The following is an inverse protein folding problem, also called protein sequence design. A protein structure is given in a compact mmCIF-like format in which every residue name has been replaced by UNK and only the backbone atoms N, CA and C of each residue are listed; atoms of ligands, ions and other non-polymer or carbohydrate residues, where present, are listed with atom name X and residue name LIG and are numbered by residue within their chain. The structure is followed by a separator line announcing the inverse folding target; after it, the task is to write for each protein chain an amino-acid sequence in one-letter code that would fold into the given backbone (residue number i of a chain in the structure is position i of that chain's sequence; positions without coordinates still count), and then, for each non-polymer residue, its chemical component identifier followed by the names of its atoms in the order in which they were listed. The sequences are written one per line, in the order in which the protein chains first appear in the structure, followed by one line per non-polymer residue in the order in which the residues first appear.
data_IF_797809101959
#
_entry.id   IF_797809101959
#
_cell.length_a   1.000
_cell.length_b   1.000
_cell.length_c   1.000
_cell.angle_alpha   90.00
_cell.angle_beta   90.00
_cell.angle_gamma   90.00
#
_symmetry.space_group_name_H-M   'P 1'
#
loop_
_entity.id
_entity.type
_entity.pdbx_description
1 polymer ?
#
# COMPACT_ATOMS: atom_id res chain seq x y z
N UNK A 1 47.54 -8.50 26.35
CA UNK A 1 47.39 -7.90 27.45
C UNK A 1 45.45 -8.50 26.68
N UNK A 2 44.71 -8.90 27.78
CA UNK A 2 43.28 -9.33 27.73
C UNK A 2 42.49 -8.83 29.08
N UNK A 3 42.30 -7.90 29.02
CA UNK A 3 41.24 -7.56 30.12
C UNK A 3 39.69 -7.79 30.06
N UNK A 4 39.35 -8.95 30.83
CA UNK A 4 37.92 -9.54 31.00
C UNK A 4 37.27 -8.60 32.32
N UNK A 5 36.49 -8.00 31.74
CA UNK A 5 35.52 -7.28 32.70
C UNK A 5 34.37 -7.70 32.91
N UNK A 6 33.73 -8.39 34.33
CA UNK A 6 32.87 -9.50 34.96
C UNK A 6 31.94 -8.11 35.92
N UNK A 7 30.82 -8.03 35.75
CA UNK A 7 30.12 -7.68 37.06
C UNK A 7 29.44 -6.55 37.51
N UNK A 8 27.76 -6.82 37.23
CA UNK A 8 26.82 -5.09 37.46
C UNK A 8 25.39 -5.91 37.15
N UNK A 9 25.13 -6.74 37.86
CA UNK A 9 23.70 -7.41 38.58
C UNK A 9 23.09 -5.86 39.18
N UNK A 10 21.87 -5.36 38.67
CA UNK A 10 21.01 -4.61 39.20
C UNK A 10 19.72 -4.20 38.67
N UNK A 11 18.55 -5.66 39.49
CA UNK A 11 17.36 -5.34 39.43
C UNK A 11 16.66 -4.42 40.11
N UNK A 12 15.54 -3.67 39.36
CA UNK A 12 14.61 -3.41 39.81
C UNK A 12 13.14 -2.28 39.46
N UNK A 13 12.27 -2.94 39.17
CA UNK A 13 11.07 -2.38 38.96
C UNK A 13 10.62 -1.18 40.02
N UNK A 14 10.17 0.19 39.68
CA UNK A 14 8.68 0.65 39.70
C UNK A 14 8.04 1.47 39.34
N UNK A 15 6.87 0.21 39.73
CA UNK A 15 5.30 0.62 39.46
C UNK A 15 4.95 1.43 39.82
N UNK A 16 5.00 2.80 39.76
CA UNK A 16 4.55 3.41 40.52
C UNK A 16 2.47 3.67 39.98
N UNK A 17 1.95 2.93 40.39
CA UNK A 17 0.33 3.37 40.60
C UNK A 17 0.66 4.45 41.90
N UNK A 18 -0.43 5.31 41.26
CA UNK A 18 -0.69 6.61 42.60
C UNK A 18 -2.12 6.65 42.01
N UNK A 19 -3.20 5.80 43.05
CA UNK A 19 -4.70 7.26 42.69
C UNK A 19 -4.57 8.42 43.56
N UNK A 20 -4.96 9.00 43.26
CA UNK A 20 -5.46 10.33 44.01
C UNK A 20 -6.15 10.81 43.41
N UNK A 21 -7.35 11.22 44.46
CA UNK A 21 -9.01 11.79 44.12
C UNK A 21 -8.92 12.97 44.65
N UNK A 22 -8.66 13.92 43.34
CA UNK A 22 -9.37 15.36 43.54
C UNK A 22 -9.83 15.56 42.62
N UNK A 23 -11.35 16.10 43.07
CA UNK A 23 -12.66 16.27 42.79
C UNK A 23 -12.14 17.68 41.30
N UNK A 24 -13.06 17.81 40.24
CA UNK A 24 -13.48 19.08 40.03
C UNK A 24 -14.28 18.85 38.36
N UNK A 25 -15.75 18.94 38.60
CA UNK A 25 -16.60 19.22 38.50
C UNK A 25 -16.67 19.53 36.48
N UNK A 26 -16.95 18.91 35.38
CA UNK A 26 -17.71 18.98 34.72
C UNK A 26 -18.00 17.84 33.45
N UNK A 27 -19.06 16.87 34.07
CA UNK A 27 -19.76 16.54 32.88
C UNK A 27 -20.34 16.64 32.14
N UNK A 28 -19.46 16.90 30.66
CA UNK A 28 -20.07 16.94 29.54
C UNK A 28 -20.24 16.17 28.86
N UNK A 29 -21.38 15.45 28.89
CA UNK A 29 -22.23 14.12 28.33
C UNK A 29 -21.62 14.37 26.83
N UNK A 30 -20.31 13.40 26.77
CA UNK A 30 -19.81 12.72 25.70
C UNK A 30 -20.34 11.80 25.65
N UNK A 31 -21.74 11.15 24.74
CA UNK A 31 -22.03 9.88 24.48
C UNK A 31 -20.90 9.36 23.67
N UNK A 32 -19.81 9.02 24.66
CA UNK A 32 -19.00 8.11 23.86
C UNK A 32 -19.76 6.60 23.22
N UNK A 33 -20.57 6.85 21.68
CA UNK A 33 -20.80 5.53 21.34
C UNK A 33 -19.47 4.40 20.92
N UNK A 34 -19.63 3.86 21.96
CA UNK A 34 -18.90 2.55 21.80
C UNK A 34 -19.52 1.78 20.71
N UNK A 35 -18.96 2.51 19.42
CA UNK A 35 -19.06 1.95 18.23
C UNK A 35 -18.24 0.73 18.67
N UNK A 36 -18.82 -0.57 17.77
CA UNK A 36 -18.19 -2.23 17.62
C UNK A 36 -16.85 -2.15 17.81
N UNK A 37 -15.87 -2.92 18.19
CA UNK A 37 -14.95 -3.04 18.55
C UNK A 37 -13.84 -3.85 17.01
N UNK A 38 -14.33 -3.16 15.95
CA UNK A 38 -13.41 -2.93 14.68
C UNK A 38 -12.50 -2.70 14.94
N UNK A 39 -11.21 -3.23 14.81
CA UNK A 39 -9.43 -3.22 14.52
C UNK A 39 -9.52 -2.44 13.28
N UNK A 40 -9.64 -1.38 12.69
CA UNK A 40 -9.86 -0.78 11.13
C UNK A 40 -8.19 -0.73 10.64
N UNK A 41 -7.55 -0.15 11.81
CA UNK A 41 -6.39 -0.76 11.32
C UNK A 41 -5.70 -1.66 10.90
N UNK A 42 -6.34 -3.03 11.84
CA UNK A 42 -5.91 -4.36 11.34
C UNK A 42 -6.32 -4.79 10.07
N UNK A 43 -7.66 -4.39 9.46
CA UNK A 43 -8.44 -4.94 8.76
C UNK A 43 -7.74 -3.93 7.30
N UNK A 44 -7.30 -2.81 7.79
CA UNK A 44 -6.70 -1.85 6.20
C UNK A 44 -5.34 -2.65 6.04
N UNK A 45 -4.39 -2.91 7.02
CA UNK A 45 -3.18 -3.37 6.90
C UNK A 45 -3.41 -4.79 6.63
N UNK A 46 -4.22 -5.81 6.42
CA UNK A 46 -4.65 -7.27 6.20
C UNK A 46 -4.87 -6.78 4.71
N UNK A 47 -5.58 -5.76 4.45
CA UNK A 47 -6.33 -5.43 2.76
C UNK A 47 -5.12 -5.16 2.10
N UNK A 48 -3.77 -4.20 2.67
CA UNK A 48 -3.16 -3.55 2.25
C UNK A 48 -2.08 -4.53 1.86
N UNK A 49 -1.96 -5.40 2.75
CA UNK A 49 -0.81 -7.01 2.13
C UNK A 49 -1.62 -7.98 1.22
N UNK A 50 -2.97 -8.18 1.25
CA UNK A 50 -3.53 -8.82 0.60
C UNK A 50 -3.32 -8.36 -0.44
N UNK A 51 -3.70 -6.87 -1.25
CA UNK A 51 -3.76 -6.22 -2.32
C UNK A 51 -2.07 -6.28 -2.73
N UNK A 52 -0.91 -6.17 -2.29
CA UNK A 52 0.49 -5.94 -2.69
C UNK A 52 0.81 -7.52 -3.45
N UNK A 53 0.12 -8.22 -2.27
CA UNK A 53 0.46 -10.05 -2.71
C UNK A 53 -0.04 -10.26 -3.79
N UNK A 54 -1.57 -10.00 -4.06
CA UNK A 54 -2.44 -10.05 -5.48
C UNK A 54 -2.04 -10.05 -6.61
N UNK A 55 -1.48 -8.59 -6.26
CA UNK A 55 -0.77 -7.38 -8.07
C UNK A 55 0.55 -8.09 -7.99
N UNK A 56 1.38 -8.49 -7.43
CA UNK A 56 2.20 -9.34 -7.39
C UNK A 56 2.82 -10.24 -8.19
N UNK A 57 1.69 -10.92 -7.55
CA UNK A 57 1.33 -11.98 -8.69
C UNK A 57 1.09 -12.27 -10.11
N UNK A 58 0.73 -11.42 -10.61
CA UNK A 58 -0.25 -10.75 -12.03
C UNK A 58 0.75 -9.70 -12.57
N UNK A 59 1.39 -9.23 -12.08
CA UNK A 59 2.11 -7.68 -12.70
C UNK A 59 3.74 -8.09 -13.15
N UNK A 60 4.19 -9.47 -12.46
CA UNK A 60 5.76 -9.56 -13.34
C UNK A 60 5.98 -9.36 -14.66
N UNK A 61 4.91 -9.48 -16.09
CA UNK A 61 5.58 -8.97 -17.54
C UNK A 61 5.75 -7.27 -17.18
N UNK A 62 4.72 -6.88 -16.41
CA UNK A 62 4.86 -5.29 -16.69
C UNK A 62 5.95 -5.20 -16.22
N UNK A 63 6.22 -5.39 -14.59
CA UNK A 63 7.42 -4.94 -13.85
C UNK A 63 8.85 -5.09 -14.56
N UNK A 64 8.54 -6.25 -15.56
CA UNK A 64 9.59 -6.65 -16.53
C UNK A 64 10.04 -5.92 -17.45
N UNK A 65 9.11 -5.50 -18.30
CA UNK A 65 8.74 -4.52 -19.14
C UNK A 65 9.43 -3.26 -18.94
N UNK A 66 9.04 -2.75 -17.96
CA UNK A 66 9.47 -1.36 -17.03
C UNK A 66 10.94 -1.23 -16.64
N UNK A 67 11.21 -2.69 -16.02
CA UNK A 67 13.06 -2.66 -16.03
C UNK A 67 13.73 -2.90 -17.29
N UNK A 68 13.10 -3.12 -18.40
CA UNK A 68 14.16 -3.48 -19.40
C UNK A 68 13.84 -1.95 -20.16
N UNK A 69 12.79 -1.70 -20.37
CA UNK A 69 12.76 0.07 -20.59
C UNK A 69 13.91 0.64 -20.22
N UNK A 70 13.84 0.63 -18.87
CA UNK A 70 14.82 1.46 -17.98
C UNK A 70 16.14 1.26 -18.09
N UNK A 71 16.42 -0.10 -19.11
CA UNK A 71 17.95 -0.48 -19.27
C UNK A 71 18.75 0.93 -19.78
N UNK A 72 20.07 0.42 -20.08
CA UNK A 72 21.44 1.01 -20.82
C UNK A 72 20.91 0.99 -22.23
N UNK A 73 20.25 -0.48 -22.74
CA UNK A 73 20.11 -1.16 -24.35
C UNK A 73 18.57 -1.53 -24.05
N UNK A 74 17.89 -0.64 -24.10
CA UNK A 74 16.11 -0.78 -24.52
C UNK A 74 15.92 -1.89 -25.26
N UNK A 75 15.06 -3.14 -25.50
CA UNK A 75 14.27 -3.65 -25.89
C UNK A 75 13.73 -2.99 -27.90
N UNK A 76 13.85 -3.51 -28.89
CA UNK A 76 13.32 -2.80 -30.17
C UNK A 76 12.40 -3.73 -30.94
N UNK A 77 11.84 -3.33 -31.78
CA UNK A 77 11.51 -4.29 -33.04
C UNK A 77 10.58 -5.69 -32.24
N UNK A 78 10.75 -6.75 -33.10
CA UNK A 78 10.11 -7.90 -32.66
C UNK A 78 9.91 -8.50 -30.90
N UNK A 79 11.76 -7.85 -30.41
CA UNK A 79 11.16 -7.89 -29.27
C UNK A 79 10.78 -6.87 -28.29
N UNK A 80 10.70 -6.19 -28.68
CA UNK A 80 9.66 -4.58 -27.72
C UNK A 80 8.65 -4.80 -27.94
N UNK A 81 7.89 -5.64 -29.42
CA UNK A 81 6.52 -5.97 -29.30
C UNK A 81 6.10 -7.24 -28.59
N UNK A 82 6.68 -8.42 -28.17
CA UNK A 82 6.60 -9.44 -27.58
C UNK A 82 6.81 -8.85 -25.86
N UNK A 83 7.69 -7.82 -25.78
CA UNK A 83 7.28 -7.56 -24.15
C UNK A 83 6.18 -6.77 -24.00
N UNK A 84 5.51 -5.86 -24.69
CA UNK A 84 4.83 -4.98 -25.12
C UNK A 84 3.30 -5.73 -24.48
N UNK A 85 3.23 -7.35 -25.70
CA UNK A 85 2.09 -7.42 -25.58
C UNK A 85 1.77 -8.35 -23.91
N UNK A 86 2.79 -8.72 -23.44
CA UNK A 86 2.78 -9.76 -22.36
C UNK A 86 2.53 -8.64 -21.04
N UNK A 87 3.29 -7.62 -21.04
CA UNK A 87 3.18 -5.92 -20.09
C UNK A 87 2.06 -5.60 -20.27
N UNK A 88 1.09 -5.65 -21.37
CA UNK A 88 -0.37 -5.18 -21.81
C UNK A 88 -1.54 -6.61 -20.52
N UNK A 89 -1.21 -7.70 -21.05
CA UNK A 89 -1.96 -8.43 -20.39
C UNK A 89 -1.49 -8.37 -19.21
N UNK A 90 -0.53 -8.32 -18.41
CA UNK A 90 -0.16 -8.43 -17.08
C UNK A 90 -0.98 -6.93 -17.26
N UNK A 91 -1.12 -5.65 -16.94
CA UNK A 91 -1.52 -4.47 -16.29
C UNK A 91 -2.78 -4.83 -16.57
N UNK A 92 -3.51 -5.56 -17.77
CA UNK A 92 -5.19 -5.85 -17.27
C UNK A 92 -5.12 -6.90 -16.45
N UNK A 93 -4.33 -7.36 -16.24
CA UNK A 93 -5.39 -8.80 -15.13
C UNK A 93 -4.79 -8.25 -13.44
N UNK A 94 -3.93 -6.93 -13.59
CA UNK A 94 -3.62 -6.40 -12.02
C UNK A 94 -4.73 -5.38 -12.04
N UNK A 95 -5.63 -4.32 -13.03
CA UNK A 95 -6.59 -3.93 -13.02
C UNK A 95 -7.76 -4.69 -12.64
N UNK A 96 -8.38 -6.05 -12.91
CA UNK A 96 -9.09 -6.88 -12.86
C UNK A 96 -9.29 -7.32 -11.15
N UNK A 97 -7.49 -7.57 -11.07
CA UNK A 97 -7.55 -8.44 -9.95
C UNK A 97 -7.83 -7.12 -8.64
N UNK A 98 -7.23 -6.18 -8.65
CA UNK A 98 -7.51 -5.04 -7.78
C UNK A 98 -8.93 -4.27 -7.99
N UNK A 99 -9.67 -4.66 -8.48
CA UNK A 99 -11.12 -4.49 -8.83
C UNK A 99 -12.10 -5.57 -8.44
N UNK A 100 -11.47 -6.69 -8.63
CA UNK A 100 -12.22 -8.15 -7.81
C UNK A 100 -12.08 -8.29 -6.26
N UNK A 101 -10.80 -7.29 -5.51
CA UNK A 101 -10.93 -7.09 -4.07
C UNK A 101 -12.26 -6.72 -3.51
N UNK A 102 -12.42 -7.35 -2.48
CA UNK A 102 -13.22 -7.28 -1.61
C UNK A 102 -12.72 -6.00 -0.37
N UNK A 103 -13.47 -5.16 -0.15
CA UNK A 103 -13.19 -3.62 0.63
C UNK A 103 -13.53 -4.17 2.25
N UNK A 104 -12.39 -4.16 3.49
CA UNK A 104 -13.31 -4.87 4.53
C UNK A 104 -14.35 -4.23 5.10
N UNK A 105 -15.03 -4.80 5.64
CA UNK A 105 -17.10 -4.17 6.12
C UNK A 105 -16.33 -3.18 7.67
N UNK A 106 -14.97 -4.03 8.01
CA UNK A 106 -14.70 -3.19 9.37
C UNK A 106 -14.07 -1.86 9.20
N UNK A 107 -13.91 -1.07 7.81
CA UNK A 107 -13.44 0.06 8.03
C UNK A 107 -13.94 1.39 8.29
N UNK A 108 -14.95 1.17 8.80
CA UNK A 108 -15.69 2.11 9.16
C UNK A 108 -15.73 3.55 7.90
N UNK A 109 -15.35 5.06 8.73
CA UNK A 109 -15.31 6.00 8.23
C UNK A 109 -14.33 5.92 6.45
N UNK A 110 -13.49 4.95 6.70
CA UNK A 110 -12.31 4.48 5.96
C UNK A 110 -12.80 4.34 4.36
N UNK A 111 -13.59 3.82 4.67
CA UNK A 111 -14.14 2.82 3.52
C UNK A 111 -14.22 3.71 2.05
N UNK A 112 -14.56 4.48 1.92
CA UNK A 112 -15.05 6.08 0.78
C UNK A 112 -13.28 6.03 0.29
N UNK A 113 -12.54 6.20 1.56
CA UNK A 113 -10.75 6.74 0.80
C UNK A 113 -10.78 5.25 0.27
N UNK A 114 -10.77 3.86 0.87
CA UNK A 114 -10.14 2.81 0.26
C UNK A 114 -10.74 2.61 -1.20
N UNK A 115 -12.06 2.67 -1.47
CA UNK A 115 -12.60 2.66 -2.46
C UNK A 115 -12.41 3.30 -3.84
N UNK A 116 -12.09 5.04 -2.96
CA UNK A 116 -10.83 5.47 -4.38
C UNK A 116 -9.77 5.53 -4.72
N UNK A 117 -8.69 4.87 -3.57
CA UNK A 117 -7.72 4.22 -3.57
C UNK A 117 -8.00 3.21 -4.81
N UNK A 118 -8.23 2.55 -4.91
CA UNK A 118 -8.47 1.31 -5.11
C UNK A 118 -8.87 1.72 -7.16
N UNK A 119 -10.06 2.53 -7.01
CA UNK A 119 -10.77 3.19 -8.30
C UNK A 119 -9.46 3.92 -8.96
N UNK A 120 -8.41 4.51 -8.04
CA UNK A 120 -7.16 5.43 -9.01
C UNK A 120 -6.08 4.30 -9.52
N UNK A 121 -5.61 3.27 -8.81
CA UNK A 121 -4.91 2.02 -8.58
C UNK A 121 -5.41 1.10 -10.27
N UNK A 122 -6.70 0.56 -10.10
CA UNK A 122 -7.08 0.40 -11.71
C UNK A 122 -7.34 1.47 -13.03
N UNK A 123 -7.41 2.45 -12.21
CA UNK A 123 -7.32 4.15 -13.57
C UNK A 123 -6.23 3.56 -13.83
N UNK A 124 -5.24 3.30 -13.32
CA UNK A 124 -3.09 3.30 -13.70
C UNK A 124 -2.88 2.27 -14.44
N UNK A 125 -3.61 0.98 -13.73
CA UNK A 125 -3.35 -0.32 -14.52
C UNK A 125 -3.87 0.02 -16.17
N UNK A 126 -5.16 0.25 -15.94
CA UNK A 126 -6.07 0.59 -17.55
C UNK A 126 -4.77 1.42 -18.13
N UNK A 127 -4.74 2.56 -18.17
CA UNK A 127 -3.94 3.35 -18.59
C UNK A 127 -2.46 2.96 -19.10
N UNK A 128 -1.50 1.87 -18.23
CA UNK A 128 -0.57 1.72 -18.61
C UNK A 128 -1.02 0.86 -19.69
N UNK A 129 -2.22 -0.77 -19.61
CA UNK A 129 -2.56 -1.39 -20.64
C UNK A 129 -2.49 -0.91 -21.91
N UNK A 130 -3.35 0.39 -21.99
CA UNK A 130 -4.03 1.54 -23.27
C UNK A 130 -2.42 1.71 -23.88
N UNK A 131 -1.76 2.51 -23.14
CA UNK A 131 -0.37 2.71 -23.92
C UNK A 131 0.26 1.69 -24.24
N UNK A 132 0.79 0.56 -23.82
CA UNK A 132 1.36 -0.57 -24.14
C UNK A 132 0.69 -1.08 -25.52
N UNK A 133 -0.67 -0.62 -25.56
CA UNK A 133 -2.07 -1.35 -26.99
C UNK A 133 -1.24 -0.34 -27.99
N UNK A 134 -0.76 0.72 -28.11
CA UNK A 134 -0.36 1.71 -28.87
C UNK A 134 1.13 1.42 -29.86
N UNK A 135 0.78 1.38 -31.44
CA UNK A 135 2.06 1.06 -31.92
C UNK A 135 3.38 1.92 -31.60
N UNK A 136 4.44 1.53 -31.41
CA UNK A 136 5.87 2.12 -31.22
C UNK A 136 6.22 1.81 -29.51
N UNK A 137 6.61 3.01 -28.98
CA UNK A 137 7.11 3.12 -27.58
C UNK A 137 6.27 3.48 -26.71
N UNK A 138 5.65 2.67 -25.72
CA UNK A 138 4.69 2.98 -24.71
C UNK A 138 5.52 4.51 -24.14
N UNK A 139 4.45 5.42 -23.88
CA UNK A 139 4.88 6.65 -22.78
C UNK A 139 3.46 6.06 -22.04
N UNK A 140 4.27 5.59 -20.41
CA UNK A 140 3.78 5.34 -19.37
C UNK A 140 3.44 6.55 -18.29
N UNK A 141 3.89 7.49 -18.54
CA UNK A 141 3.49 9.06 -17.66
C UNK A 141 3.00 9.33 -17.32
N UNK A 142 1.39 9.37 -17.88
CA UNK A 142 -0.22 9.85 -17.07
C UNK A 142 -0.29 8.47 -16.25
N UNK A 143 -0.37 7.42 -17.01
CA UNK A 143 -0.28 6.27 -15.81
C UNK A 143 0.35 5.98 -14.24
N UNK A 144 1.64 6.43 -14.35
CA UNK A 144 2.76 6.72 -13.36
C UNK A 144 2.58 7.81 -12.67
N UNK A 145 1.83 9.22 -12.96
CA UNK A 145 0.84 9.85 -12.52
C UNK A 145 -0.29 9.34 -11.49
N UNK A 146 -1.20 8.92 -11.92
CA UNK A 146 -2.19 7.88 -11.52
C UNK A 146 -2.12 7.00 -10.70
N UNK A 147 -0.32 6.21 -10.80
CA UNK A 147 0.24 5.23 -9.50
C UNK A 147 0.16 6.28 -8.26
N UNK A 148 1.51 7.05 -8.84
CA UNK A 148 1.59 8.27 -7.65
C UNK A 148 0.50 8.65 -7.01
N UNK A 149 -0.87 9.38 -7.37
CA UNK A 149 -1.62 9.56 -6.88
C UNK A 149 -2.60 8.50 -5.68
N UNK A 150 -2.42 6.93 -6.11
CA UNK A 150 -2.64 6.35 -5.26
C UNK A 150 -1.78 6.01 -4.60
N UNK A 151 -0.58 5.97 -4.51
CA UNK A 151 0.18 6.11 -3.45
C UNK A 151 0.32 7.11 -2.47
N UNK A 152 -0.05 8.43 -2.64
CA UNK A 152 -0.26 9.32 -1.38
C UNK A 152 -2.04 8.52 -0.65
N UNK A 153 -2.88 8.19 -1.33
CA UNK A 153 -4.31 8.19 -0.93
C UNK A 153 -3.91 7.17 -0.01
N UNK A 154 -3.24 5.81 -0.42
CA UNK A 154 -2.81 5.09 0.32
C UNK A 154 -2.05 5.51 1.65
N UNK A 155 -1.18 6.27 1.66
CA UNK A 155 -0.48 6.41 2.75
C UNK A 155 -1.00 7.73 3.66
N UNK A 156 -1.85 8.52 2.96
CA UNK A 156 -3.17 9.24 3.70
C UNK A 156 -3.74 8.45 4.64
N UNK A 157 -4.46 7.52 4.12
CA UNK A 157 -5.12 6.34 4.48
C UNK A 157 -4.53 5.75 5.83
N UNK A 158 -3.22 4.83 5.52
CA UNK A 158 -2.46 4.37 6.68
C UNK A 158 -2.10 5.27 7.54
N UNK A 159 -1.56 6.47 7.33
CA UNK A 159 -1.36 7.37 8.11
C UNK A 159 -2.61 7.90 9.39
N UNK A 160 -4.10 8.14 9.00
CA UNK A 160 -4.98 8.16 9.67
C UNK A 160 -5.65 7.35 10.65
N UNK A 161 -4.95 6.12 10.21
CA UNK A 161 -5.56 4.66 10.84
C UNK A 161 -3.88 4.58 12.10
N UNK A 162 -2.98 5.26 12.20
CA UNK A 162 -2.25 5.37 12.86
C UNK A 162 -1.25 4.35 12.50
N UNK A 163 -1.28 3.48 11.75
CA UNK A 163 -0.21 3.05 10.49
C UNK A 163 1.15 3.55 9.92
N UNK A 164 1.88 2.72 10.02
CA UNK A 164 3.41 3.07 9.49
C UNK A 164 3.02 3.01 8.11
N UNK A 165 3.12 4.05 7.21
CA UNK A 165 3.19 3.84 5.90
C UNK A 165 4.61 2.85 5.09
N UNK A 166 4.60 2.09 3.88
CA UNK A 166 5.55 1.38 3.19
C UNK A 166 5.25 2.39 2.31
N UNK A 167 5.95 2.01 0.61
CA UNK A 167 5.56 2.89 -0.54
C UNK A 167 5.36 2.08 -1.48
N UNK A 168 3.98 1.62 -1.30
CA UNK A 168 2.95 0.84 -2.84
C UNK A 168 3.73 0.84 -3.86
N UNK A 169 4.59 1.91 -4.68
CA UNK A 169 4.94 1.81 -5.90
C UNK A 169 6.18 0.14 -5.57
N UNK A 170 7.22 0.86 -4.12
CA UNK A 170 7.86 -0.37 -3.90
C UNK A 170 7.57 -1.50 -3.65
N UNK A 171 6.55 -1.75 -3.07
CA UNK A 171 6.13 -2.98 -2.81
C UNK A 171 5.21 -3.66 -3.33
N UNK A 172 4.97 -2.84 -4.81
CA UNK A 172 4.30 -3.52 -6.05
C UNK A 172 5.59 -3.80 -7.13
N UNK A 173 6.43 -3.32 -7.40
CA UNK A 173 7.76 -3.56 -8.13
C UNK A 173 9.21 -4.64 -7.63
N UNK A 174 8.14 -5.58 -6.45
CA UNK A 174 8.83 -6.54 -5.46
C UNK A 174 9.23 -8.00 -5.94
#
# INVERSE_FOLDING_TARGET
MKKVWLLGLGLSLALAGCSDSGSDETKKDEAASVDENTDVAGDLMDFYLNLTTTVNGVDIDLNGYEEAMAGEEPPSGDELATLKESAQASAKASAEAVEGMEIPKGLGDQKEAVESFKSTLVESYNMKAEALAKDGEADLTQADEKLNEAENQIKEILDEAGLVSSSLISDLNG
#
